data_IF_429023959249
#
_entry.id   IF_429023959249
#
_cell.length_a   1.000
_cell.length_b   1.000
_cell.length_c   1.000
_cell.angle_alpha   90.00
_cell.angle_beta   90.00
_cell.angle_gamma   90.00
#
_symmetry.space_group_name_H-M   'P 1'
#
loop_
_entity.id
_entity.type
_entity.pdbx_description
1 polymer ?
#
# COMPACT_ATOMS: atom_id res chain seq x y z
N UNK A 1 -20.37 -29.74 19.86
CA UNK A 1 -18.50 -29.72 19.76
C UNK A 1 -18.19 -28.89 18.79
N UNK A 2 -18.59 -28.50 17.52
CA UNK A 2 -17.94 -28.16 15.96
C UNK A 2 -17.62 -26.56 16.06
N UNK A 3 -18.59 -26.10 16.70
CA UNK A 3 -18.18 -24.45 17.12
C UNK A 3 -16.85 -23.91 17.57
N UNK A 4 -16.63 -24.66 18.72
CA UNK A 4 -15.24 -24.71 19.50
C UNK A 4 -13.81 -24.77 18.11
N UNK A 5 -13.99 -25.85 17.18
CA UNK A 5 -13.00 -26.44 16.86
C UNK A 5 -12.38 -25.57 15.41
N UNK A 6 -13.58 -24.99 14.86
CA UNK A 6 -13.32 -23.68 13.73
C UNK A 6 -12.58 -22.54 14.23
N UNK A 7 -13.21 -22.22 15.60
CA UNK A 7 -12.45 -20.68 16.04
C UNK A 7 -10.88 -21.22 16.77
N UNK A 8 -10.69 -22.66 17.03
CA UNK A 8 -9.26 -23.50 17.40
C UNK A 8 -8.46 -23.57 15.77
N UNK A 9 -9.44 -23.76 14.88
CA UNK A 9 -8.56 -23.75 13.73
C UNK A 9 -8.31 -22.23 12.80
N UNK A 10 -9.08 -21.55 13.07
CA UNK A 10 -8.82 -20.55 12.27
C UNK A 10 -7.64 -19.50 13.24
N UNK A 11 -7.99 -19.76 14.47
CA UNK A 11 -6.85 -19.08 15.49
C UNK A 11 -5.64 -19.89 14.86
N UNK A 12 -5.47 -21.46 14.73
CA UNK A 12 -4.31 -21.96 14.60
C UNK A 12 -3.87 -21.59 12.99
N UNK A 13 -4.91 -21.11 12.08
CA UNK A 13 -4.55 -20.89 10.35
C UNK A 13 -3.84 -19.69 10.64
N UNK A 14 -4.54 -18.50 11.29
CA UNK A 14 -3.37 -17.17 11.81
C UNK A 14 -2.53 -17.69 12.44
N UNK A 15 -1.96 -18.93 13.34
CA UNK A 15 -0.65 -18.40 14.14
C UNK A 15 0.31 -19.25 13.43
N UNK A 16 -0.46 -19.96 11.98
CA UNK A 16 0.58 -21.26 11.35
C UNK A 16 1.15 -20.42 10.25
N UNK A 17 0.67 -19.02 10.34
CA UNK A 17 1.73 -17.85 9.55
C UNK A 17 2.83 -17.45 10.34
N UNK A 18 2.86 -17.62 10.92
CA UNK A 18 3.99 -17.31 12.14
C UNK A 18 5.08 -17.83 12.30
N UNK A 19 5.40 -19.21 11.73
CA UNK A 19 6.02 -20.03 11.08
C UNK A 19 7.01 -18.94 10.40
N UNK A 20 8.39 -18.41 9.67
CA UNK A 20 8.31 -17.31 8.73
C UNK A 20 8.12 -17.79 7.57
N UNK A 21 6.46 -17.48 6.78
CA UNK A 21 6.22 -17.94 5.92
C UNK A 21 7.06 -18.04 4.93
N UNK A 22 7.18 -18.96 4.21
CA UNK A 22 7.80 -19.13 3.11
C UNK A 22 6.38 -18.31 2.43
N UNK A 23 6.62 -16.86 2.18
CA UNK A 23 5.88 -16.14 1.32
C UNK A 23 5.78 -16.71 0.11
N UNK A 24 5.26 -17.32 -0.79
CA UNK A 24 5.14 -17.80 -1.97
C UNK A 24 5.04 -16.42 -2.77
N UNK A 25 5.63 -15.53 -2.55
CA UNK A 25 6.57 -14.24 -3.13
C UNK A 25 7.73 -14.28 -3.16
N UNK A 26 7.60 -14.38 -4.17
CA UNK A 26 8.59 -13.90 -5.06
C UNK A 26 10.07 -13.76 -4.71
N UNK A 27 11.08 -14.50 -4.43
CA UNK A 27 12.57 -14.19 -4.30
C UNK A 27 12.64 -12.80 -4.52
N UNK A 28 12.85 -11.73 -3.79
CA UNK A 28 13.70 -10.37 -3.39
C UNK A 28 15.10 -10.08 -3.71
N UNK A 29 15.31 -11.65 -4.26
CA UNK A 29 16.79 -11.63 -4.68
C UNK A 29 17.05 -11.52 -6.05
N UNK A 30 15.79 -11.69 -6.94
CA UNK A 30 15.32 -11.17 -8.35
C UNK A 30 16.69 -9.28 -8.59
N UNK A 31 18.10 -9.65 -8.03
CA UNK A 31 19.20 -8.62 -8.38
C UNK A 31 18.61 -7.46 -10.02
N UNK A 32 18.35 -8.19 -11.20
CA UNK A 32 17.96 -7.71 -11.90
C UNK A 32 16.75 -7.53 -11.95
N UNK A 33 15.83 -6.39 -12.50
CA UNK A 33 14.75 -5.92 -12.66
C UNK A 33 14.58 -6.88 -14.41
N UNK A 34 12.90 -7.48 -14.18
CA UNK A 34 12.76 -7.86 -16.23
C UNK A 34 12.14 -6.63 -16.82
N UNK A 35 11.69 -5.79 -16.41
CA UNK A 35 11.61 -4.25 -16.89
C UNK A 35 12.07 -3.39 -15.50
N UNK A 36 12.80 -2.00 -16.93
CA UNK A 36 13.33 -0.72 -15.91
C UNK A 36 12.16 0.06 -16.67
N UNK A 37 11.45 1.20 -16.25
CA UNK A 37 11.29 2.59 -16.85
C UNK A 37 11.97 3.42 -15.82
N UNK A 38 12.10 4.91 -16.53
CA UNK A 38 12.52 5.84 -16.36
C UNK A 38 12.15 7.49 -17.16
N UNK A 39 11.02 6.83 -17.87
CA UNK A 39 9.92 8.16 -18.71
C UNK A 39 8.91 7.84 -18.66
N UNK A 40 7.79 8.42 -18.84
CA UNK A 40 6.57 8.58 -18.83
C UNK A 40 5.95 7.99 -20.26
N UNK A 41 6.80 8.01 -21.31
CA UNK A 41 6.60 7.45 -22.49
C UNK A 41 6.91 5.62 -22.29
N UNK A 42 7.96 5.81 -21.28
CA UNK A 42 7.69 4.10 -21.29
C UNK A 42 6.63 3.59 -20.25
N UNK A 43 6.15 4.43 -19.22
CA UNK A 43 5.38 4.00 -18.04
C UNK A 43 4.05 3.68 -19.13
N UNK A 44 3.56 4.49 -19.60
CA UNK A 44 2.49 4.34 -20.84
C UNK A 44 2.42 2.85 -21.58
N UNK A 45 3.73 3.40 -22.62
CA UNK A 45 3.85 1.87 -23.02
C UNK A 45 3.89 0.16 -22.38
N UNK A 46 3.97 0.24 -21.03
CA UNK A 46 4.33 -0.74 -20.17
C UNK A 46 2.61 -0.93 -19.67
N UNK A 47 1.53 0.38 -19.54
CA UNK A 47 0.69 0.13 -18.91
C UNK A 47 -0.39 -0.34 -20.07
N UNK A 48 -0.16 -0.31 -21.52
CA UNK A 48 -0.43 -0.94 -23.03
C UNK A 48 -0.86 -1.83 -23.36
N UNK A 49 1.15 -2.38 -22.76
CA UNK A 49 1.17 -3.90 -22.85
C UNK A 49 0.00 -4.53 -21.59
N UNK A 50 -0.70 -3.73 -20.07
CA UNK A 50 -0.56 -4.76 -19.40
C UNK A 50 -2.24 -4.72 -19.67
N UNK A 51 -2.29 -3.57 -20.47
CA UNK A 51 -4.17 -3.92 -20.99
C UNK A 51 -4.42 -4.60 -22.20
N UNK A 52 -3.31 -4.71 -22.85
CA UNK A 52 -3.41 -6.16 -23.90
C UNK A 52 -3.33 -7.47 -23.42
N UNK A 53 -3.70 -7.55 -22.26
CA UNK A 53 -3.22 -8.68 -22.01
C UNK A 53 -1.78 -9.54 -21.28
N UNK A 54 -0.79 -8.58 -21.24
CA UNK A 54 0.11 -8.96 -20.68
C UNK A 54 0.30 -8.96 -19.41
N UNK A 55 0.09 -9.85 -18.50
CA UNK A 55 0.22 -9.78 -16.65
C UNK A 55 1.58 -9.54 -16.13
N UNK A 56 2.37 -9.97 -16.60
CA UNK A 56 3.65 -9.88 -15.93
C UNK A 56 3.85 -10.83 -15.07
N UNK A 57 2.84 -11.55 -14.96
CA UNK A 57 3.22 -12.82 -14.07
C UNK A 57 4.78 -13.56 -13.64
N UNK A 58 5.09 -13.55 -12.51
CA UNK A 58 6.46 -13.82 -11.74
C UNK A 58 7.19 -12.36 -12.33
N UNK A 59 7.45 -11.52 -13.01
CA UNK A 59 8.29 -10.81 -13.01
C UNK A 59 8.48 -9.23 -12.42
N UNK A 60 9.48 -8.91 -12.20
CA UNK A 60 9.62 -7.63 -11.46
C UNK A 60 10.22 -6.53 -12.59
N UNK A 61 9.39 -5.21 -12.51
CA UNK A 61 8.63 -4.32 -13.03
C UNK A 61 9.32 -2.91 -12.10
N UNK A 62 10.56 -2.22 -12.68
CA UNK A 62 11.67 -1.60 -11.68
C UNK A 62 11.29 0.01 -12.26
N UNK A 63 10.91 1.07 -11.14
CA UNK A 63 10.86 2.41 -11.86
C UNK A 63 12.42 2.54 -11.14
N UNK A 64 13.25 3.53 -12.27
CA UNK A 64 14.43 4.00 -12.36
C UNK A 64 15.01 5.72 -11.58
N UNK A 65 13.85 6.72 -12.04
CA UNK A 65 13.75 7.45 -11.55
C UNK A 65 12.47 7.90 -11.75
N UNK A 66 12.34 9.36 -10.94
CA UNK A 66 10.97 9.91 -10.89
C UNK A 66 10.47 10.49 -12.38
N UNK A 67 8.95 10.22 -12.50
CA UNK A 67 8.55 10.13 -13.40
C UNK A 67 7.41 11.39 -13.98
N UNK A 68 7.28 12.03 -14.38
CA UNK A 68 6.85 13.67 -14.50
C UNK A 68 5.75 13.53 -16.54
N UNK A 69 4.78 13.64 -15.88
CA UNK A 69 3.67 13.31 -16.86
C UNK A 69 3.46 14.81 -17.53
N UNK A 70 2.74 15.29 -18.70
CA UNK A 70 2.49 16.80 -18.91
C UNK A 70 1.18 17.28 -17.97
N UNK A 71 0.49 17.87 -17.14
CA UNK A 71 -0.89 17.68 -16.80
C UNK A 71 -2.12 18.40 -17.48
N UNK A 72 -1.12 19.42 -18.40
CA UNK A 72 -1.81 20.02 -19.58
C UNK A 72 -2.39 19.06 -20.83
N UNK A 73 -1.74 17.85 -20.89
CA UNK A 73 -2.49 17.05 -21.74
C UNK A 73 -3.47 16.49 -20.87
N UNK A 74 -4.50 16.38 -21.93
CA UNK A 74 -5.91 15.67 -20.94
C UNK A 74 -5.86 14.34 -21.17
N UNK A 75 -6.01 13.38 -20.19
CA UNK A 75 -6.06 11.59 -19.93
C UNK A 75 -4.90 11.04 -20.80
N UNK A 76 -3.51 11.91 -20.51
CA UNK A 76 -2.18 11.54 -20.45
C UNK A 76 -1.31 10.28 -20.06
N UNK A 77 -2.17 9.39 -19.58
CA UNK A 77 -2.67 8.41 -18.97
C UNK A 77 -3.74 6.98 -18.53
N UNK A 78 -3.57 5.92 -19.56
CA UNK A 78 -4.52 5.08 -19.12
C UNK A 78 -3.79 4.16 -17.96
N UNK A 79 -4.69 3.73 -17.16
CA UNK A 79 -4.10 2.91 -15.36
C UNK A 79 -3.80 1.43 -16.17
N UNK A 80 -3.05 0.97 -15.55
CA UNK A 80 -2.53 -0.12 -15.74
C UNK A 80 -3.34 -1.15 -15.11
N UNK A 81 -3.59 -2.36 -16.26
CA UNK A 81 -4.84 -3.14 -15.67
C UNK A 81 -6.10 -3.24 -15.62
N UNK A 82 -6.70 -1.98 -16.40
CA UNK A 82 -8.61 -2.04 -16.77
C UNK A 82 -8.38 -2.92 -18.00
N UNK A 83 -7.78 -3.46 -18.42
CA UNK A 83 -8.13 -4.08 -19.97
C UNK A 83 -8.29 -3.28 -21.08
N UNK A 84 -8.46 -3.71 -21.94
CA UNK A 84 -8.66 -3.07 -23.05
C UNK A 84 -9.51 -2.02 -23.45
N UNK A 85 -11.01 -2.43 -23.17
CA UNK A 85 -12.27 -1.66 -23.46
C UNK A 85 -13.17 -1.30 -22.30
N UNK A 86 -12.08 -0.96 -21.09
CA UNK A 86 -12.29 -0.71 -19.77
C UNK A 86 -12.83 0.86 -20.17
N UNK A 87 -12.20 1.82 -20.88
CA UNK A 87 -13.03 3.30 -21.11
C UNK A 87 -14.17 3.55 -21.84
N UNK A 88 -14.55 2.65 -22.91
CA UNK A 88 -15.60 2.19 -23.84
C UNK A 88 -16.78 2.08 -22.44
N UNK A 89 -16.43 1.18 -21.35
CA UNK A 89 -17.61 0.56 -20.88
C UNK A 89 -17.59 0.82 -19.21
N UNK A 90 -16.93 2.50 -19.27
CA UNK A 90 -16.87 2.93 -17.96
C UNK A 90 -18.37 3.53 -17.61
N UNK A 91 -19.52 4.18 -18.64
CA UNK A 91 -20.82 4.62 -18.45
C UNK A 91 -20.86 3.57 -18.43
N UNK A 92 -21.15 2.36 -18.70
CA UNK A 92 -21.56 1.16 -18.31
C UNK A 92 -22.12 0.81 -16.75
N UNK A 93 -20.92 0.95 -16.26
CA UNK A 93 -20.48 0.24 -14.78
C UNK A 93 -21.02 1.32 -13.90
N UNK A 94 -20.99 2.47 -13.99
CA UNK A 94 -21.58 3.48 -13.58
C UNK A 94 -23.31 3.47 -13.16
N UNK A 95 -23.94 2.64 -13.95
CA UNK A 95 -25.33 2.17 -13.76
C UNK A 95 -25.50 0.82 -13.29
N UNK A 96 -24.43 -0.04 -13.28
CA UNK A 96 -24.75 -1.18 -12.66
C UNK A 96 -24.77 -0.79 -10.77
N UNK A 97 -25.68 -2.05 -9.98
CA UNK A 97 -25.49 -1.81 -8.46
C UNK A 97 -24.29 -1.86 -8.03
N UNK A 98 -23.82 -1.94 -6.94
CA UNK A 98 -22.59 -2.26 -6.19
C UNK A 98 -22.57 -3.82 -5.90
N UNK A 99 -21.43 -4.38 -6.31
CA UNK A 99 -21.10 -5.37 -6.20
C UNK A 99 -21.52 -6.26 -7.60
N UNK A 100 -22.32 -6.21 -8.09
CA UNK A 100 -22.58 -6.66 -9.49
C UNK A 100 -22.10 -6.61 -10.83
N UNK A 101 -21.43 -5.35 -11.02
CA UNK A 101 -20.68 -4.68 -11.96
C UNK A 101 -19.25 -6.18 -11.35
N UNK A 102 -18.72 -6.18 -9.61
CA UNK A 102 -17.29 -6.52 -9.24
C UNK A 102 -16.76 -7.90 -10.09
N UNK A 103 -17.96 -9.04 -10.41
CA UNK A 103 -18.05 -10.31 -10.81
C UNK A 103 -18.40 -10.49 -12.41
N UNK A 104 -18.71 -9.05 -13.08
CA UNK A 104 -18.50 -9.13 -14.48
C UNK A 104 -17.30 -8.41 -14.56
N UNK A 105 -16.28 -7.71 -13.58
CA UNK A 105 -15.63 -7.11 -14.19
C UNK A 105 -14.13 -7.74 -13.99
N UNK A 106 -14.00 -8.82 -13.25
CA UNK A 106 -12.44 -9.57 -12.93
C UNK A 106 -12.82 -10.65 -13.99
N UNK A 107 -14.02 -11.60 -14.74
CA UNK A 107 -14.28 -12.03 -15.39
C UNK A 107 -13.48 -11.20 -17.11
N UNK A 108 -13.86 -9.93 -17.26
CA UNK A 108 -13.46 -9.55 -18.31
C UNK A 108 -12.23 -9.02 -18.70
N UNK A 109 -11.24 -8.87 -17.42
CA UNK A 109 -10.14 -8.09 -17.13
C UNK A 109 -9.11 -8.69 -16.69
N UNK A 110 -7.81 -8.88 -17.68
CA UNK A 110 -6.84 -9.60 -16.99
C UNK A 110 -5.88 -8.74 -16.24
N UNK A 111 -5.84 -8.56 -14.86
CA UNK A 111 -4.92 -7.31 -14.32
C UNK A 111 -3.55 -7.55 -14.42
N UNK A 112 -3.13 -6.66 -13.45
CA UNK A 112 -1.79 -6.77 -12.94
C UNK A 112 -1.21 -8.07 -12.18
N UNK A 113 -0.14 -8.94 -12.35
CA UNK A 113 -0.13 -9.63 -11.43
C UNK A 113 1.21 -9.98 -10.99
N UNK A 114 2.45 -8.71 -11.74
CA UNK A 114 3.78 -8.71 -11.60
C UNK A 114 4.17 -7.87 -10.46
N UNK A 115 5.15 -7.31 -10.11
CA UNK A 115 5.95 -6.83 -8.93
C UNK A 115 6.02 -5.65 -9.43
N UNK A 116 5.50 -4.32 -9.59
CA UNK A 116 5.58 -2.86 -9.30
C UNK A 116 6.53 -2.24 -8.25
N UNK A 117 7.97 -2.66 -8.77
CA UNK A 117 8.79 -1.95 -7.66
C UNK A 117 8.92 0.03 -7.56
N UNK A 118 8.19 0.75 -7.61
CA UNK A 118 8.50 2.63 -7.39
C UNK A 118 9.83 2.85 -7.31
N UNK A 119 10.94 2.06 -6.17
CA UNK A 119 12.07 2.28 -6.10
C UNK A 119 12.22 3.63 -5.21
N UNK A 120 10.98 4.01 -4.58
CA UNK A 120 11.31 5.26 -3.71
C UNK A 120 10.86 6.72 -4.58
N UNK A 121 10.76 6.31 -6.10
CA UNK A 121 10.32 7.72 -7.02
C UNK A 121 8.86 8.19 -6.94
N UNK A 122 8.88 9.49 -7.19
CA UNK A 122 7.63 9.87 -7.32
C UNK A 122 6.94 10.07 -9.33
N UNK A 123 5.66 9.13 -9.09
CA UNK A 123 5.10 9.83 -10.05
C UNK A 123 4.09 10.91 -9.98
N UNK A 124 4.32 12.10 -11.11
CA UNK A 124 3.80 13.22 -10.96
C UNK A 124 2.89 13.77 -12.59
N UNK A 125 1.99 14.71 -12.20
CA UNK A 125 1.40 15.40 -13.47
C UNK A 125 0.43 14.40 -14.00
N UNK A 126 -0.04 13.25 -13.80
CA UNK A 126 -1.24 12.16 -14.18
C UNK A 126 -2.50 13.23 -14.19
N UNK A 127 -2.98 13.29 -15.43
CA UNK A 127 -4.26 13.71 -16.03
C UNK A 127 -5.25 12.56 -16.28
N UNK A 128 -6.28 12.34 -15.08
CA UNK A 128 -6.97 11.41 -15.45
C UNK A 128 -8.70 11.92 -15.39
N UNK A 129 -9.62 12.19 -16.00
CA UNK A 129 -10.79 12.54 -16.59
C UNK A 129 -11.95 10.88 -16.70
N UNK A 130 -12.71 11.18 -16.13
CA UNK A 130 -14.18 10.21 -16.80
C UNK A 130 -13.63 8.62 -16.94
N UNK A 131 -12.83 7.84 -15.84
CA UNK A 131 -12.47 6.45 -15.95
C UNK A 131 -12.46 5.95 -14.85
N UNK A 132 -12.26 4.58 -14.61
CA UNK A 132 -11.58 4.04 -13.42
C UNK A 132 -10.05 4.40 -12.90
N UNK A 133 -10.03 5.25 -12.32
CA UNK A 133 -8.55 6.03 -11.93
C UNK A 133 -7.54 5.14 -11.14
N UNK A 134 -6.38 5.90 -11.22
CA UNK A 134 -5.28 5.68 -10.29
C UNK A 134 -3.89 5.13 -11.06
N UNK A 135 -2.98 4.89 -10.86
CA UNK A 135 -1.78 4.22 -10.97
C UNK A 135 -1.98 2.77 -11.87
N UNK A 136 -2.69 2.02 -11.45
CA UNK A 136 -3.55 0.62 -11.48
C UNK A 136 -4.91 0.59 -11.77
N UNK A 137 -5.89 0.29 -12.81
CA UNK A 137 -6.87 -0.40 -12.19
C UNK A 137 -7.66 -1.48 -11.39
N UNK A 138 -6.62 -2.92 -11.84
CA UNK A 138 -6.60 -3.90 -11.28
C UNK A 138 -5.65 -4.19 -11.00
N UNK A 139 -5.13 -4.75 -9.44
CA UNK A 139 -4.13 -5.54 -8.88
C UNK A 139 -4.49 -6.84 -8.87
N UNK A 140 -4.24 -8.01 -9.54
CA UNK A 140 -4.38 -9.55 -9.90
C UNK A 140 -3.56 -9.75 -9.47
N UNK A 141 -3.72 -10.71 -7.97
CA UNK A 141 -2.64 -11.29 -7.34
C UNK A 141 -0.74 -10.68 -7.51
N UNK A 142 -0.75 -9.38 -7.74
CA UNK A 142 0.15 -8.67 -8.27
C UNK A 142 0.64 -7.92 -6.51
N UNK A 143 1.72 -7.18 -7.05
CA UNK A 143 2.25 -6.44 -6.04
C UNK A 143 2.83 -4.84 -6.51
N UNK A 144 2.42 -4.13 -5.91
CA UNK A 144 2.58 -2.42 -6.06
C UNK A 144 3.40 -1.68 -4.72
N UNK A 145 4.56 -1.42 -5.02
CA UNK A 145 5.33 -1.20 -4.17
C UNK A 145 5.95 0.70 -4.27
N UNK A 146 6.62 0.93 -3.20
CA UNK A 146 7.17 1.72 -3.32
C UNK A 146 7.05 3.32 -4.09
N UNK A 147 6.31 3.39 -4.21
CA UNK A 147 4.88 4.24 -5.20
C UNK A 147 5.07 5.60 -4.75
N UNK A 148 4.99 7.09 -4.79
CA UNK A 148 4.67 7.88 -4.71
C UNK A 148 3.65 8.63 -5.69
N UNK A 149 2.48 9.52 -5.23
CA UNK A 149 1.70 10.16 -6.50
C UNK A 149 1.81 11.06 -6.04
N UNK A 150 1.91 12.48 -6.98
CA UNK A 150 1.42 14.02 -6.54
C UNK A 150 1.64 14.59 -7.85
N UNK A 151 0.72 15.71 -7.53
CA UNK A 151 0.69 17.29 -8.07
C UNK A 151 -0.21 15.79 -9.48
N UNK A 152 -1.47 15.12 -9.04
CA UNK A 152 -1.59 14.49 -10.15
C UNK A 152 -3.34 15.55 -10.06
N UNK A 153 -4.38 15.50 -11.33
CA UNK A 153 -5.56 15.75 -11.45
C UNK A 153 -6.47 14.71 -11.99
N UNK A 154 -7.43 14.34 -10.55
CA UNK A 154 -8.16 13.27 -11.04
C UNK A 154 -9.37 14.13 -10.74
N UNK A 155 -10.38 13.88 -11.90
CA UNK A 155 -11.41 14.31 -12.06
C UNK A 155 -12.76 14.18 -12.38
N UNK A 156 -13.90 12.98 -11.84
CA UNK A 156 -14.49 12.28 -11.91
C UNK A 156 -13.96 10.71 -11.92
N UNK A 157 -13.15 10.70 -11.48
CA UNK A 157 -12.95 9.18 -11.45
C UNK A 157 -13.75 7.90 -10.35
N UNK A 158 -13.63 6.94 -10.98
CA UNK A 158 -14.09 6.26 -9.81
C UNK A 158 -12.50 5.32 -9.43
N UNK A 159 -12.18 5.54 -8.16
CA UNK A 159 -10.86 4.86 -8.19
C UNK A 159 -9.62 5.67 -6.93
N UNK A 160 -9.12 4.80 -6.60
CA UNK A 160 -7.98 5.64 -5.75
C UNK A 160 -6.81 5.69 -6.33
N UNK A 161 -5.97 6.75 -5.66
CA UNK A 161 -4.46 7.22 -6.25
C UNK A 161 -3.74 6.06 -7.15
N UNK A 162 -3.50 5.02 -6.51
CA UNK A 162 -2.92 3.68 -6.74
C UNK A 162 -4.06 2.52 -7.08
N UNK A 163 -4.50 2.55 -6.74
CA UNK A 163 -5.52 1.26 -7.53
C UNK A 163 -6.72 1.52 -7.78
N UNK A 164 -7.76 0.77 -8.65
CA UNK A 164 -8.98 1.11 -8.49
C UNK A 164 -9.34 -0.11 -7.63
N UNK A 165 -9.19 -1.53 -7.93
CA UNK A 165 -9.02 -2.37 -7.29
C UNK A 165 -7.68 -3.35 -7.03
N UNK A 166 -8.04 -3.62 -5.78
CA UNK A 166 -6.69 -4.58 -5.06
C UNK A 166 -7.18 -5.85 -4.74
N UNK A 167 -6.82 -6.79 -5.70
CA UNK A 167 -6.70 -8.48 -5.11
C UNK A 167 -5.37 -8.58 -4.97
N UNK A 168 -4.13 -7.90 -4.59
CA UNK A 168 -2.80 -8.08 -4.54
C UNK A 168 -2.37 -7.88 -3.26
N UNK A 169 -0.91 -7.12 -3.83
CA UNK A 169 -0.22 -6.37 -2.19
C UNK A 169 0.22 -4.80 -3.04
N UNK A 170 -0.02 -3.55 -1.71
CA UNK A 170 0.05 -2.61 -1.84
C UNK A 170 0.74 -1.99 -0.75
N UNK A 171 2.03 -1.86 -0.92
CA UNK A 171 2.85 -1.26 0.20
C UNK A 171 3.83 -0.57 -0.19
N UNK A 172 3.94 0.75 1.07
CA UNK A 172 4.91 1.91 0.96
C UNK A 172 4.24 2.73 -0.55
N UNK A 173 3.10 2.93 -0.07
CA UNK A 173 2.27 3.74 -1.05
C UNK A 173 1.82 4.67 -0.82
N UNK A 174 2.18 5.98 -1.51
CA UNK A 174 1.45 7.01 -0.89
C UNK A 174 0.92 8.30 -1.68
N UNK A 175 -0.04 8.72 -1.30
CA UNK A 175 -1.03 9.84 -2.29
C UNK A 175 -1.18 11.37 -1.57
N UNK A 176 -0.15 12.30 -2.22
CA UNK A 176 -0.13 13.41 -2.25
C UNK A 176 -0.77 14.32 -2.88
N UNK A 177 -1.89 14.21 -3.71
CA UNK A 177 -3.05 14.59 -5.04
C UNK A 177 -4.22 14.40 -4.56
N UNK A 178 -5.31 15.63 -4.98
CA UNK A 178 -6.64 15.63 -4.74
C UNK A 178 -7.07 14.76 -5.82
N UNK A 179 -8.08 13.98 -4.86
CA UNK A 179 -8.73 13.53 -5.59
C UNK A 179 -10.23 13.68 -5.85
N UNK A 180 -11.34 13.95 -6.94
CA UNK A 180 -12.46 13.94 -7.41
C UNK A 180 -13.28 13.10 -8.15
N UNK A 181 -14.23 12.44 -7.78
CA UNK A 181 -14.99 11.92 -8.20
C UNK A 181 -16.16 10.82 -7.72
N UNK A 182 -16.92 10.50 -8.08
CA UNK A 182 -18.38 9.64 -7.48
C UNK A 182 -17.66 8.63 -6.83
N UNK A 183 -16.58 7.76 -7.13
CA UNK A 183 -15.98 6.70 -6.15
C UNK A 183 -14.84 6.76 -5.62
N UNK A 184 -14.03 7.36 -4.82
CA UNK A 184 -12.61 7.96 -4.75
C UNK A 184 -12.29 7.69 -3.10
N UNK A 185 -11.08 6.85 -3.04
CA UNK A 185 -10.75 6.57 -1.72
C UNK A 185 -8.92 7.20 -1.94
N UNK A 186 -8.00 7.39 -1.29
CA UNK A 186 -6.71 7.80 -1.08
C UNK A 186 -5.42 6.87 -1.69
N UNK A 187 -6.01 5.40 -1.29
CA UNK A 187 -4.77 4.29 -1.83
C UNK A 187 -5.54 3.86 -3.47
N UNK A 188 -6.80 2.59 -2.90
CA UNK A 188 -7.48 1.97 -3.46
C UNK A 188 -8.79 1.84 -3.16
N UNK A 189 -9.61 1.96 -4.07
CA UNK A 189 -11.00 2.16 -3.77
C UNK A 189 -11.51 0.90 -3.04
N UNK A 190 -11.37 -0.20 -3.86
CA UNK A 190 -11.59 -1.71 -3.47
C UNK A 190 -10.35 -2.48 -2.72
N UNK A 191 -10.25 -3.69 -1.49
CA UNK A 191 -8.99 -3.87 -0.93
C UNK A 191 -9.23 -5.11 -0.58
N UNK A 192 -9.70 -6.23 -1.26
CA UNK A 192 -9.82 -7.98 -0.65
C UNK A 192 -8.11 -8.43 -0.23
N UNK A 193 -7.32 -8.00 -0.24
CA UNK A 193 -5.83 -8.41 -0.07
C UNK A 193 -5.37 -7.10 0.82
N UNK A 194 -3.86 -7.10 0.84
CA UNK A 194 -3.32 -6.75 1.78
C UNK A 194 -3.26 -5.03 0.96
N UNK A 195 -2.85 -3.95 2.47
CA UNK A 195 -2.61 -2.96 1.93
C UNK A 195 -1.59 -2.58 2.86
N UNK A 196 -0.34 -2.17 2.77
CA UNK A 196 0.25 -2.14 4.22
C UNK A 196 1.45 -1.07 3.94
N UNK A 197 1.98 -0.14 4.99
CA UNK A 197 2.53 1.03 5.14
C UNK A 197 2.00 2.39 4.23
N UNK A 198 0.85 2.57 4.23
CA UNK A 198 0.68 3.52 2.93
C UNK A 198 -0.45 4.47 3.77
N UNK A 199 0.26 5.99 2.63
CA UNK A 199 -0.42 7.20 3.76
C UNK A 199 -1.46 7.93 2.21
N UNK A 200 -2.66 8.40 2.91
CA UNK A 200 -3.28 9.37 1.93
C UNK A 200 -2.86 10.77 2.99
N UNK A 201 -2.31 11.72 1.99
CA UNK A 201 -2.50 13.41 2.29
C UNK A 201 -2.65 14.18 1.84
N UNK A 202 -3.58 13.63 0.30
CA UNK A 202 -4.37 14.44 -0.39
C UNK A 202 -5.52 14.68 0.23
N UNK A 203 -6.13 15.41 -0.37
CA UNK A 203 -7.36 15.82 -0.45
C UNK A 203 -8.40 14.87 -0.97
N UNK A 204 -9.73 14.56 -0.61
CA UNK A 204 -10.43 13.57 -0.89
C UNK A 204 -12.11 14.05 -1.12
N UNK A 205 -12.37 14.92 -2.62
CA UNK A 205 -13.40 15.31 -2.96
C UNK A 205 -14.22 14.48 -3.20
N UNK A 206 -15.37 13.74 -2.85
CA UNK A 206 -16.09 12.80 -3.36
C UNK A 206 -17.61 13.24 -4.22
N UNK A 207 -17.99 12.65 -5.02
CA UNK A 207 -19.46 13.20 -6.01
C UNK A 207 -20.52 12.86 -6.04
N UNK A 208 -20.37 11.66 -5.95
CA UNK A 208 -21.21 10.20 -5.96
C UNK A 208 -21.65 9.38 -5.13
N UNK A 209 -22.95 8.75 -4.96
CA UNK A 209 -23.48 8.09 -3.68
C UNK A 209 -22.69 7.02 -3.21
N UNK A 210 -21.60 6.94 -2.36
CA UNK A 210 -21.26 5.55 -1.96
C UNK A 210 -20.51 5.62 -0.89
N UNK A 211 -20.04 4.70 -0.57
CA UNK A 211 -18.92 4.53 1.25
C UNK A 211 -17.47 5.45 0.52
N UNK A 212 -16.66 5.46 1.42
CA UNK A 212 -15.73 6.87 1.13
C UNK A 212 -14.47 6.29 1.93
N UNK A 213 -13.19 6.52 2.09
CA UNK A 213 -12.05 6.59 2.43
C UNK A 213 -10.95 7.22 2.48
N UNK A 214 -10.81 7.12 3.31
CA UNK A 214 -9.19 8.24 3.89
C UNK A 214 -8.11 7.24 2.71
N UNK A 215 -8.13 6.23 3.04
CA UNK A 215 -7.09 4.85 2.17
C UNK A 215 -8.14 4.34 1.68
N UNK A 216 -9.40 3.77 1.78
CA UNK A 216 -9.61 2.60 0.92
C UNK A 216 -11.64 3.16 1.05
N UNK A 217 -12.26 2.95 -0.19
CA UNK A 217 -13.83 3.11 0.34
C UNK A 217 -14.52 1.56 0.75
N UNK A 218 -13.91 0.49 0.32
CA UNK A 218 -14.74 -1.06 0.70
C UNK A 218 -13.30 -1.86 1.08
N UNK A 219 -12.98 -2.38 2.02
CA UNK A 219 -12.30 -3.40 3.02
C UNK A 219 -12.62 -4.55 3.10
N UNK A 220 -12.29 -5.59 2.23
CA UNK A 220 -12.60 -7.35 2.66
C UNK A 220 -11.38 -7.81 2.88
N UNK A 221 -10.33 -7.23 2.71
CA UNK A 221 -9.09 -7.83 3.13
C UNK A 221 -8.33 -6.97 4.44
N UNK A 222 -6.95 -6.60 4.33
CA UNK A 222 -6.26 -6.04 5.73
C UNK A 222 -5.71 -4.89 4.98
N UNK A 223 -5.91 -3.50 6.20
CA UNK A 223 -4.86 -2.74 5.94
C UNK A 223 -4.13 -3.05 7.38
N UNK A 224 -2.98 -2.35 7.06
CA UNK A 224 -2.45 -2.39 8.42
C UNK A 224 -0.75 -1.28 8.24
N UNK A 225 -0.75 -0.59 9.31
CA UNK A 225 0.06 0.17 9.40
C UNK A 225 -0.23 1.36 8.16
N UNK A 226 -1.09 1.82 8.22
CA UNK A 226 -1.25 2.87 7.57
C UNK A 226 -1.98 3.99 8.05
N UNK A 227 -1.91 5.49 7.19
CA UNK A 227 -2.40 6.88 7.58
C UNK A 227 -3.09 7.63 6.55
N UNK A 228 -4.21 8.02 7.44
CA UNK A 228 -4.70 9.34 6.53
C UNK A 228 -4.35 10.80 7.33
N UNK A 229 -3.89 11.80 6.63
CA UNK A 229 -4.03 13.31 6.77
C UNK A 229 -4.63 14.21 6.06
N UNK A 230 -5.23 13.42 4.97
CA UNK A 230 -5.78 14.37 3.86
C UNK A 230 -7.42 14.68 4.24
N UNK A 231 -7.96 15.72 4.50
CA UNK A 231 -9.41 15.95 4.55
C UNK A 231 -10.21 15.39 3.82
N UNK A 232 -11.73 14.68 3.80
CA UNK A 232 -12.42 14.04 3.04
C UNK A 232 -13.67 15.10 3.08
N UNK A 233 -13.61 15.78 1.74
CA UNK A 233 -14.61 17.07 1.73
C UNK A 233 -15.92 16.44 1.17
N UNK A 234 -17.33 16.02 2.26
CA UNK A 234 -18.52 15.25 1.61
C UNK A 234 -19.30 16.32 1.00
N UNK A 235 -19.79 16.48 -0.46
CA UNK A 235 -20.55 17.65 -0.58
C UNK A 235 -22.34 16.93 -1.23
N UNK A 236 -22.38 15.72 -1.03
CA UNK A 236 -23.51 15.31 -1.09
C UNK A 236 -24.67 15.07 0.00
N UNK A 237 -25.57 14.48 -0.51
CA UNK A 237 -26.60 14.40 0.83
C UNK A 237 -26.92 13.55 0.86
N UNK A 238 -25.93 12.26 0.87
CA UNK A 238 -26.32 11.31 1.24
C UNK A 238 -25.97 10.49 2.56
N UNK A 239 -26.76 9.42 3.06
CA UNK A 239 -25.94 9.15 4.44
C UNK A 239 -25.07 8.00 4.41
N UNK A 240 -24.24 7.28 3.80
CA UNK A 240 -23.24 6.32 2.81
C UNK A 240 -22.13 6.31 4.67
N UNK A 241 -21.33 5.57 4.74
CA UNK A 241 -20.44 5.66 5.82
C UNK A 241 -19.41 6.13 5.04
N UNK A 242 -18.88 7.06 5.88
CA UNK A 242 -17.29 8.08 5.76
C UNK A 242 -16.81 7.73 6.73
N UNK A 243 -15.56 7.16 6.41
CA UNK A 243 -14.50 6.76 7.53
C UNK A 243 -13.00 7.84 7.08
N UNK A 244 -12.04 7.71 8.43
CA UNK A 244 -10.93 8.48 8.08
C UNK A 244 -9.81 7.17 7.22
N UNK A 245 -10.15 6.55 7.14
CA UNK A 245 -9.55 5.24 6.78
C UNK A 245 -10.09 4.29 6.10
N UNK A 246 -11.14 3.62 6.16
CA UNK A 246 -12.03 2.93 5.38
C UNK A 246 -13.76 2.93 5.50
N UNK A 247 -14.50 3.38 4.23
CA UNK A 247 -15.67 3.46 4.29
C UNK A 247 -16.49 2.77 5.14
N UNK A 248 -16.23 1.59 4.35
CA UNK A 248 -16.87 -0.14 4.87
C UNK A 248 -15.34 -1.19 4.96
N UNK A 249 -16.20 -1.75 5.61
CA UNK A 249 -15.39 -2.48 6.79
C UNK A 249 -15.81 -4.11 6.42
N UNK A 250 -15.53 -5.12 6.12
CA UNK A 250 -15.75 -6.16 5.84
C UNK A 250 -17.43 -6.24 5.73
N UNK A 251 -17.86 -7.32 4.93
CA UNK A 251 -19.18 -7.84 4.50
C UNK A 251 -20.29 -7.95 5.35
N UNK A 252 -21.46 -7.44 4.83
CA UNK A 252 -22.72 -7.72 6.00
C UNK A 252 -24.01 -8.82 5.33
N UNK A 253 -23.27 -10.16 4.16
CA UNK A 253 -23.99 -11.04 3.94
C UNK A 253 -23.57 -12.03 5.56
N UNK A 254 -24.70 -13.28 5.78
CA UNK A 254 -24.37 -13.31 6.89
C UNK A 254 -23.85 -14.68 6.51
N UNK A 255 -22.73 -15.24 5.48
CA UNK A 255 -22.63 -16.39 5.28
C UNK A 255 -21.58 -16.29 4.65
N UNK A 256 -20.80 -14.68 4.63
CA UNK A 256 -19.62 -14.03 4.18
C UNK A 256 -18.13 -14.72 4.51
N UNK A 257 -17.63 -15.09 3.66
CA UNK A 257 -16.12 -15.54 3.77
C UNK A 257 -15.40 -14.26 4.31
N UNK A 258 -15.62 -13.20 3.50
CA UNK A 258 -14.89 -11.80 3.59
C UNK A 258 -14.84 -11.10 5.09
N UNK A 259 -13.54 -10.92 5.46
CA UNK A 259 -13.33 -10.32 6.97
C UNK A 259 -12.45 -9.30 6.61
N UNK A 260 -12.99 -7.86 7.32
CA UNK A 260 -11.92 -6.93 6.94
C UNK A 260 -11.37 -6.53 7.72
N UNK A 261 -9.94 -6.74 8.26
CA UNK A 261 -9.27 -6.43 8.85
C UNK A 261 -8.21 -5.13 9.27
N UNK A 262 -8.40 -4.29 9.93
CA UNK A 262 -8.04 -2.84 10.47
C UNK A 262 -6.64 -3.11 11.61
N UNK A 263 -5.36 -2.85 10.98
CA UNK A 263 -4.38 -2.93 12.62
C UNK A 263 -3.55 -1.78 12.55
N UNK A 264 -3.73 -1.01 13.74
CA UNK A 264 -1.77 0.00 13.58
C UNK A 264 -2.00 1.22 12.97
N UNK A 265 -3.54 1.75 12.46
CA UNK A 265 -3.87 2.99 11.53
C UNK A 265 -3.92 3.92 12.35
N UNK A 266 -3.99 5.22 11.74
CA UNK A 266 -4.40 6.21 12.21
C UNK A 266 -5.00 7.29 11.58
N UNK A 267 -6.02 8.23 11.50
CA UNK A 267 -6.33 9.36 11.10
C UNK A 267 -6.41 10.35 11.65
N UNK A 268 -5.95 11.90 11.03
CA UNK A 268 -5.78 12.91 11.46
C UNK A 268 -6.56 13.55 10.77
N UNK A 269 -6.90 13.46 9.33
CA UNK A 269 -7.43 14.44 8.30
C UNK A 269 -8.97 14.59 8.72
N UNK A 270 -9.76 15.74 8.24
CA UNK A 270 -10.58 16.11 9.00
C UNK A 270 -11.66 15.08 8.22
N UNK A 271 -12.86 14.80 8.24
CA UNK A 271 -14.13 14.45 7.95
C UNK A 271 -14.99 15.81 7.58
N UNK A 272 -15.12 16.22 6.71
CA UNK A 272 -15.84 17.56 6.40
C UNK A 272 -17.31 17.20 5.39
N UNK A 273 -18.56 17.28 6.26
CA UNK A 273 -20.24 17.44 5.26
C UNK A 273 -20.94 18.03 6.11
N UNK A 274 -21.73 17.71 6.13
CA UNK A 274 -23.40 18.35 6.77
C UNK A 274 -23.52 18.21 8.03
N UNK A 275 -24.20 18.46 8.61
CA UNK A 275 -24.74 18.67 9.75
C UNK A 275 -26.21 17.53 10.13
N UNK A 276 -25.80 16.56 10.81
CA UNK A 276 -26.53 14.88 11.03
C UNK A 276 -25.89 13.82 10.40
N UNK A 277 -24.62 13.93 9.45
CA UNK A 277 -24.39 12.88 9.16
C UNK A 277 -23.64 11.86 9.71
N UNK A 278 -23.38 10.66 10.04
CA UNK A 278 -22.68 9.75 10.90
C UNK A 278 -21.09 9.66 10.39
N UNK A 279 -20.02 10.71 10.55
CA UNK A 279 -18.63 10.74 10.13
C UNK A 279 -17.64 9.92 11.02
N UNK A 280 -16.91 8.96 10.90
CA UNK A 280 -16.48 8.04 11.40
C UNK A 280 -14.78 8.11 11.74
N UNK A 281 -13.97 8.48 12.38
CA UNK A 281 -12.71 8.47 12.58
C UNK A 281 -11.72 7.31 12.03
N UNK A 282 -11.98 6.46 12.01
CA UNK A 282 -11.21 5.39 11.66
C UNK A 282 -12.20 4.43 10.19
N UNK A 283 -13.81 3.96 10.39
CA UNK A 283 -14.83 2.92 9.34
C UNK A 283 -15.93 3.81 9.44
N UNK A 284 -16.59 4.15 8.34
CA UNK A 284 -17.20 4.74 7.57
C UNK A 284 -18.49 3.44 8.52
N UNK A 285 -18.77 2.57 7.62
CA UNK A 285 -19.95 1.16 8.14
C UNK A 285 -18.53 -0.25 8.50
N UNK A 286 -18.64 -0.60 9.54
CA UNK A 286 -18.18 -1.68 9.75
C UNK A 286 -19.28 -3.11 9.87
N UNK A 287 -18.91 -4.06 9.36
CA UNK A 287 -20.30 -5.37 9.66
C UNK A 287 -19.37 -6.62 10.07
N UNK A 288 -18.15 -7.10 9.62
CA UNK A 288 -17.50 -8.28 10.23
C UNK A 288 -15.98 -7.98 9.94
N UNK A 289 -15.40 -8.39 11.07
CA UNK A 289 -13.56 -8.41 11.71
C UNK A 289 -13.06 -8.18 12.45
N UNK A 290 -11.77 -7.58 12.48
CA UNK A 290 -11.29 -6.98 13.39
C UNK A 290 -10.70 -5.38 13.08
N UNK A 291 -10.62 -4.67 14.37
CA UNK A 291 -10.06 -3.28 14.25
C UNK A 291 -9.22 -3.55 15.42
N UNK A 292 -8.16 -3.04 15.30
CA UNK A 292 -6.91 -3.15 16.85
C UNK A 292 -6.34 -2.24 16.33
N UNK A 293 -5.44 -1.33 17.63
CA UNK A 293 -4.93 -0.50 17.83
C UNK A 293 -4.75 0.88 16.76
N UNK A 294 -6.18 0.97 16.36
CA UNK A 294 -6.32 2.15 15.16
C UNK A 294 -6.79 3.72 16.38
N UNK A 295 -6.63 4.77 15.62
CA UNK A 295 -6.09 5.95 16.63
C UNK A 295 -7.03 7.01 15.52
N UNK A 296 -7.66 8.05 16.36
CA UNK A 296 -8.00 9.31 15.51
C UNK A 296 -7.89 10.51 15.98
N UNK A 297 -8.47 11.73 15.80
CA UNK A 297 -8.23 12.58 15.80
C UNK A 297 -9.49 12.83 16.39
N UNK A 298 -9.81 13.59 17.54
CA UNK A 298 -11.86 14.31 18.11
C UNK A 298 -11.44 14.97 17.22
N UNK A 299 -10.67 15.66 16.32
CA UNK A 299 -11.43 17.02 15.35
C UNK A 299 -10.97 16.47 14.53
N UNK A 300 -11.18 15.07 14.07
CA UNK A 300 -10.90 14.62 12.53
C UNK A 300 -12.67 14.21 12.41
N UNK A 301 -13.54 13.98 13.16
CA UNK A 301 -14.65 13.07 13.09
C UNK A 301 -15.37 13.34 14.61
N UNK A 302 -16.85 12.85 14.35
CA UNK A 302 -17.47 13.11 15.77
C UNK A 302 -17.64 11.33 16.73
N UNK A 303 -17.14 10.25 15.91
CA UNK A 303 -17.26 8.78 16.45
C UNK A 303 -16.00 8.27 15.69
N UNK A 304 -15.54 6.92 16.51
CA UNK A 304 -15.07 6.12 15.19
C UNK A 304 -15.22 5.72 14.58
N UNK A 305 -15.88 4.92 14.86
CA UNK A 305 -17.05 4.22 13.50
C UNK A 305 -18.62 4.23 14.18
N UNK A 306 -19.04 3.97 13.08
CA UNK A 306 -20.66 3.21 12.96
C UNK A 306 -20.95 1.53 12.84
N UNK A 307 -21.26 1.19 13.66
CA UNK A 307 -20.97 -0.24 14.10
C UNK A 307 -22.53 -0.48 13.24
N UNK A 308 -22.03 -1.60 12.26
CA UNK A 308 -23.81 -2.16 11.76
C UNK A 308 -24.07 -3.28 11.61
N UNK A 309 -23.01 -4.46 12.07
CA UNK A 309 -22.98 -5.78 11.89
C UNK A 309 -22.42 -6.08 13.81
N UNK A 310 -22.94 -7.30 13.76
CA UNK A 310 -22.89 -8.03 15.31
C UNK A 310 -21.08 -8.56 15.42
N UNK A 311 -20.05 -8.89 14.51
CA UNK A 311 -19.19 -9.66 14.58
C UNK A 311 -17.81 -9.24 14.26
N UNK A 312 -17.88 -7.54 14.94
CA UNK A 312 -16.53 -7.15 14.95
C UNK A 312 -15.95 -6.76 16.53
N UNK A 313 -14.60 -7.53 16.21
CA UNK A 313 -13.67 -7.56 17.56
C UNK A 313 -12.84 -6.20 17.60
N UNK A 314 -12.83 -5.41 18.50
CA UNK A 314 -12.37 -4.00 18.65
C UNK A 314 -11.54 -4.14 19.60
N UNK A 315 -10.33 -4.30 19.86
CA UNK A 315 -9.04 -3.99 20.28
C UNK A 315 -7.89 -2.65 20.81
N UNK A 316 -7.68 -2.14 21.55
CA UNK A 316 -6.80 -1.05 21.77
C UNK A 316 -6.89 0.21 20.92
N UNK A 317 -8.29 0.65 20.45
CA UNK A 317 -8.37 1.66 19.63
C UNK A 317 -8.79 2.78 20.39
N UNK A 318 -8.50 4.06 19.96
CA UNK A 318 -8.26 5.12 20.88
C UNK A 318 -8.88 6.33 19.79
N UNK A 319 -9.78 7.39 20.51
CA UNK A 319 -9.77 8.46 20.38
C UNK A 319 -9.08 9.58 20.92
N UNK A 320 -7.92 10.20 20.20
CA UNK A 320 -7.15 11.20 21.02
C UNK A 320 -7.52 12.33 20.52
N UNK A 321 -6.60 14.09 21.07
CA UNK A 321 -6.39 15.09 20.23
C UNK A 321 -5.05 14.56 19.19
N UNK A 322 -5.73 15.71 18.21
CA UNK A 322 -4.30 16.06 17.20
C UNK A 322 -2.99 16.61 18.23
N UNK A 323 -2.81 17.35 19.39
CA UNK A 323 -1.69 17.33 20.03
C UNK A 323 -1.40 16.32 20.66
N UNK A 324 -1.64 15.17 21.17
CA UNK A 324 -1.35 13.93 21.83
C UNK A 324 -0.94 12.55 20.63
N UNK A 325 -2.14 12.90 19.40
CA UNK A 325 -1.40 12.81 18.39
C UNK A 325 0.01 13.11 17.57
N UNK A 326 0.38 13.78 18.18
CA UNK A 326 1.71 14.90 17.41
C UNK A 326 2.72 15.01 19.17
N UNK A 327 2.91 13.76 19.59
CA UNK A 327 3.99 13.29 20.26
C UNK A 327 4.85 12.04 20.13
N UNK A 328 5.88 12.40 20.70
CA UNK A 328 6.73 10.96 20.59
C UNK A 328 6.25 9.89 21.18
N UNK A 329 5.36 10.26 22.26
CA UNK A 329 4.68 9.00 23.00
C UNK A 329 3.67 8.17 21.96
N UNK A 330 2.55 8.98 21.29
CA UNK A 330 1.80 8.21 20.18
C UNK A 330 2.94 7.78 19.38
N UNK A 331 4.02 8.19 18.88
CA UNK A 331 5.24 7.65 17.77
C UNK A 331 5.19 5.97 18.79
N UNK A 332 5.71 5.72 19.90
CA UNK A 332 5.96 4.52 20.21
C UNK A 332 4.80 3.73 20.72
N UNK A 333 4.00 4.05 21.03
CA UNK A 333 2.55 3.70 20.83
C UNK A 333 2.05 2.86 19.43
N UNK A 334 2.35 3.40 18.55
CA UNK A 334 2.44 3.08 17.19
C UNK A 334 3.15 1.69 16.65
N UNK A 335 4.54 2.27 17.00
CA UNK A 335 5.56 1.41 16.73
C UNK A 335 5.50 0.16 17.95
N UNK A 336 4.94 0.06 18.86
CA UNK A 336 4.36 -1.21 19.69
C UNK A 336 3.26 -1.90 18.99
N UNK A 337 2.38 -1.03 18.35
CA UNK A 337 0.70 -1.67 18.08
C UNK A 337 1.22 -2.94 16.92
N UNK A 338 2.30 -3.26 16.68
CA UNK A 338 2.45 -3.89 15.32
C UNK A 338 3.41 -4.66 15.06
N UNK A 339 3.82 -5.09 16.51
CA UNK A 339 5.67 -5.50 16.55
C UNK A 339 5.34 -7.08 16.21
N UNK A 340 4.20 -7.62 15.80
CA UNK A 340 3.75 -8.60 15.53
C UNK A 340 4.13 -9.07 13.63
N UNK A 341 4.34 -7.71 13.25
CA UNK A 341 4.13 -7.84 11.51
C UNK A 341 5.52 -7.12 11.29
N UNK A 342 5.90 -7.73 10.41
CA UNK A 342 7.16 -6.88 9.36
C UNK A 342 6.23 -5.07 8.64
N UNK A 343 6.37 -4.37 9.75
CA UNK A 343 6.15 -3.30 9.33
C UNK A 343 7.02 -1.94 8.97
N UNK A 344 6.98 -1.33 7.97
CA UNK A 344 7.50 0.26 8.85
C UNK A 344 7.75 0.98 9.70
N UNK A 345 8.83 1.32 10.45
CA UNK A 345 8.25 2.13 11.61
C UNK A 345 8.09 3.26 11.39
N UNK A 346 7.38 4.05 13.12
CA UNK A 346 6.99 5.25 12.49
C UNK A 346 7.81 6.55 13.07
N UNK A 347 8.22 7.78 12.59
CA UNK A 347 8.92 9.04 13.37
C UNK A 347 8.14 9.55 13.06
N UNK A 348 8.02 10.85 13.72
CA UNK A 348 7.68 12.55 14.33
C UNK A 348 8.27 13.17 12.71
N UNK A 349 7.52 13.57 12.41
CA UNK A 349 7.44 14.33 11.01
C UNK A 349 7.88 15.69 11.14
N UNK A 350 9.20 16.08 11.57
CA UNK A 350 9.18 17.48 11.87
C UNK A 350 8.83 18.70 11.20
N UNK A 351 7.91 18.35 10.31
CA UNK A 351 7.29 19.71 9.73
C UNK A 351 5.52 19.98 10.08
N UNK A 352 4.99 18.78 9.95
CA UNK A 352 3.29 18.37 10.08
C UNK A 352 3.39 18.18 11.65
N UNK A 353 4.14 17.62 12.59
CA UNK A 353 4.83 17.46 14.13
C UNK A 353 3.93 15.72 13.87
N UNK A 354 3.61 15.47 12.93
CA UNK A 354 2.52 14.10 13.13
C UNK A 354 3.31 12.79 13.24
N UNK A 355 3.08 12.02 13.21
CA UNK A 355 3.79 10.53 12.93
C UNK A 355 3.66 10.07 11.39
N UNK A 356 4.50 9.88 11.25
CA UNK A 356 5.00 9.15 9.52
C UNK A 356 5.51 7.63 9.12
N UNK A 357 5.74 7.26 8.49
CA UNK A 357 6.38 6.13 8.43
C UNK A 357 7.61 6.80 7.42
N UNK A 358 8.67 5.98 8.31
CA UNK A 358 10.12 5.96 8.36
C UNK A 358 10.57 6.01 6.68
N UNK A 359 11.13 6.58 6.43
CA UNK A 359 11.93 6.69 4.96
C UNK A 359 12.86 5.61 4.45
N UNK A 360 12.07 4.54 3.81
CA UNK A 360 13.23 3.43 3.32
C UNK A 360 13.75 4.03 2.10
N UNK A 361 15.10 2.99 2.46
CA UNK A 361 16.94 3.30 1.64
C UNK A 361 17.27 2.09 0.79
N UNK A 362 16.76 2.26 -0.42
CA UNK A 362 17.49 1.15 -1.05
C UNK A 362 18.80 0.37 -0.45
N UNK A 363 18.68 -0.70 -0.91
CA UNK A 363 20.50 -1.66 -0.71
C UNK A 363 20.54 -2.59 -1.95
N UNK A 364 21.71 -1.63 -2.96
CA UNK A 364 21.90 -2.10 -4.35
C UNK A 364 22.89 -3.34 -4.08
N UNK A 365 23.45 -3.96 -5.09
CA UNK A 365 23.86 -4.90 -5.16
C UNK A 365 25.16 -4.73 -6.39
N UNK A 366 26.19 -4.73 -6.74
CA UNK A 366 26.96 -4.30 -7.98
C UNK A 366 28.56 -5.43 -7.41
N UNK A 367 28.76 -6.00 -8.87
CA UNK A 367 29.95 -6.65 -9.13
C UNK A 367 30.19 -8.05 -8.68
N UNK A 368 28.91 -8.55 -9.12
CA UNK A 368 28.86 -10.20 -8.86
C UNK A 368 29.25 -11.14 -9.64
N UNK A 369 30.36 -10.90 -9.88
CA UNK A 369 31.03 -11.74 -10.72
C UNK A 369 31.27 -13.89 -9.43
N UNK A 370 30.95 -14.37 -10.29
CA UNK A 370 31.41 -15.80 -9.28
C UNK A 370 30.95 -16.19 -7.91
N UNK A 371 29.47 -15.44 -7.72
CA UNK A 371 28.79 -15.56 -6.67
C UNK A 371 27.54 -14.36 -6.44
N UNK A 372 26.37 -14.71 -6.01
CA UNK A 372 25.45 -13.85 -5.67
C UNK A 372 25.44 -13.99 -3.79
N UNK A 373 25.11 -12.27 -3.24
CA UNK A 373 24.25 -11.76 -1.88
C UNK A 373 23.05 -11.89 -2.55
N UNK A 374 22.50 -12.61 -1.64
CA UNK A 374 20.51 -12.11 -0.88
C UNK A 374 20.65 -11.69 0.55
N UNK A 375 19.56 -10.88 -0.06
CA UNK A 375 19.66 -9.72 1.28
C UNK A 375 17.73 -10.40 1.63
N UNK A 376 17.80 -9.97 3.25
CA UNK A 376 16.28 -9.68 3.93
C UNK A 376 15.41 -9.11 3.48
N UNK A 377 15.62 -8.17 3.58
CA UNK A 377 15.60 -6.41 2.97
C UNK A 377 16.07 -5.82 1.60
N UNK A 378 15.69 -5.77 0.43
CA UNK A 378 16.13 -4.81 -0.32
C UNK A 378 15.99 -3.30 -0.48
N UNK A 379 15.06 -2.77 0.46
CA UNK A 379 15.11 -1.46 1.51
C UNK A 379 14.71 -1.94 2.80
N UNK A 380 15.30 -0.78 3.10
CA UNK A 380 15.15 -0.56 4.99
C UNK A 380 15.23 0.89 5.45
N UNK A 381 14.60 0.87 6.26
CA UNK A 381 14.58 2.40 7.10
C UNK A 381 15.77 2.29 8.12
N UNK A 382 16.04 3.57 8.21
CA UNK A 382 16.98 4.07 9.22
C UNK A 382 17.45 3.11 10.55
N UNK A 383 18.59 2.32 10.93
CA UNK A 383 18.44 1.81 12.26
C UNK A 383 18.16 0.42 12.44
N UNK A 384 17.35 -0.05 11.01
CA UNK A 384 16.75 -1.22 10.85
C UNK A 384 17.79 -2.06 10.74
N UNK A 385 18.26 -3.35 11.31
CA UNK A 385 19.04 -4.48 10.99
C UNK A 385 18.57 -4.75 9.38
N UNK A 386 19.89 -5.05 8.61
CA UNK A 386 19.72 -5.43 6.73
C UNK A 386 20.83 -7.15 7.12
N UNK A 387 20.16 -8.20 6.80
CA UNK A 387 21.38 -9.13 6.76
C UNK A 387 21.32 -9.99 5.43
N UNK A 388 22.43 -10.22 5.02
CA UNK A 388 23.22 -10.57 3.60
C UNK A 388 23.88 -12.10 3.75
N UNK A 389 23.12 -13.16 2.91
CA UNK A 389 24.11 -14.63 2.75
C UNK A 389 24.68 -14.39 1.42
N UNK A 390 25.55 -14.48 1.62
CA UNK A 390 26.94 -14.41 0.21
C UNK A 390 26.58 -16.02 -0.11
N UNK A 391 26.39 -16.25 -1.40
CA UNK A 391 26.17 -17.36 -2.30
C UNK A 391 27.77 -17.51 -3.02
N UNK A 392 28.93 -17.71 -2.71
CA UNK A 392 29.67 -18.05 -3.73
C UNK A 392 29.05 -18.94 -4.83
N UNK A 393 29.62 -18.76 -6.11
CA UNK A 393 29.59 -20.21 -7.03
C UNK A 393 30.63 -21.47 -6.83
N UNK A 394 30.16 -22.73 -7.39
CA UNK A 394 31.07 -23.88 -7.22
C UNK A 394 32.61 -23.39 -7.68
N UNK A 395 33.53 -23.95 -6.86
CA UNK A 395 34.89 -23.58 -6.44
C UNK A 395 35.23 -22.07 -6.24
N UNK A 396 34.19 -21.42 -5.92
CA UNK A 396 34.71 -19.86 -5.60
C UNK A 396 34.59 -19.91 -3.96
N UNK A 397 35.40 -18.67 -3.61
CA UNK A 397 35.02 -18.29 -2.18
C UNK A 397 34.46 -16.74 -1.57
N UNK A 398 34.49 -16.11 -0.72
CA UNK A 398 34.56 -14.56 -1.17
C UNK A 398 35.52 -14.18 -0.49
N UNK A 399 36.37 -12.96 -1.43
CA UNK A 399 37.79 -11.93 -0.87
C UNK A 399 37.62 -11.22 -0.34
N UNK A 400 36.21 -10.45 -0.56
CA UNK A 400 36.05 -9.44 -0.07
C UNK A 400 34.96 -8.79 -0.17
N UNK A 401 34.24 -7.81 0.70
CA UNK A 401 32.62 -7.64 0.50
C UNK A 401 32.79 -6.38 1.28
N UNK A 402 32.40 -4.99 0.95
CA UNK A 402 32.62 -3.41 0.91
C UNK A 402 30.92 -2.94 1.11
N UNK A 403 30.52 -2.29 2.15
CA UNK A 403 29.47 -1.75 1.99
C UNK A 403 29.34 -0.66 2.26
N UNK A 404 28.86 0.38 1.50
CA UNK A 404 28.81 1.98 1.20
C UNK A 404 27.79 2.31 0.86
N UNK A 405 27.91 3.57 1.62
CA UNK A 405 26.48 4.64 1.23
C UNK A 405 26.69 5.07 -0.26
N UNK A 406 26.03 5.46 -0.76
CA UNK A 406 25.81 6.18 -2.35
C UNK A 406 27.22 7.45 -2.82
N UNK A 407 27.40 8.21 -0.87
CA UNK A 407 28.78 9.10 -1.17
C UNK A 407 30.12 8.14 -0.82
N UNK A 408 30.08 7.40 -0.46
CA UNK A 408 31.25 6.34 -0.44
C UNK A 408 32.00 6.04 1.26
N UNK A 409 30.73 6.62 1.80
CA UNK A 409 30.89 6.23 3.68
C UNK A 409 30.90 4.96 3.82
N UNK A 410 31.63 4.37 4.21
CA UNK A 410 31.83 2.80 4.65
C UNK A 410 31.34 2.64 5.70
N UNK A 411 30.46 1.73 5.60
CA UNK A 411 29.49 0.95 6.53
C UNK A 411 30.25 -0.34 7.08
N UNK A 412 30.04 -0.54 8.67
CA UNK A 412 30.85 -1.48 9.61
C UNK A 412 29.41 -2.94 9.40
N UNK A 413 30.08 -3.73 9.39
CA UNK A 413 28.70 -5.42 9.74
C UNK A 413 29.64 -5.90 10.34
N UNK A 414 28.70 -6.88 11.01
CA UNK A 414 29.43 -7.91 11.57
C UNK A 414 29.00 -9.14 10.95
N UNK A 415 30.06 -10.26 11.34
CA UNK A 415 29.69 -11.83 10.53
C UNK A 415 28.98 -12.38 12.00
N UNK A 416 28.03 -13.53 11.22
CA UNK A 416 27.38 -14.33 12.80
C UNK A 416 27.15 -15.47 11.86
N UNK A 417 27.62 -16.62 12.42
CA UNK A 417 26.88 -17.65 12.10
C UNK A 417 27.28 -17.74 10.37
N UNK A 418 27.49 -17.11 9.62
CA UNK A 418 27.69 -17.38 8.25
C UNK A 418 27.34 -16.12 7.27
N UNK A 419 26.12 -15.55 8.00
CA UNK A 419 25.62 -14.01 7.85
C UNK A 419 26.28 -12.70 8.22
N UNK A 420 26.06 -11.91 6.94
CA UNK A 420 26.42 -10.42 7.25
C UNK A 420 25.28 -9.76 7.40
N UNK A 421 25.75 -9.05 8.57
CA UNK A 421 24.72 -7.65 9.40
C UNK A 421 25.00 -6.64 9.44
N UNK A 422 24.50 -5.64 8.36
CA UNK A 422 24.42 -4.16 9.31
C UNK A 422 23.74 -3.31 9.79
N UNK A 423 23.70 -2.06 9.75
CA UNK A 423 22.14 -1.13 10.49
C UNK A 423 22.50 -0.68 9.20
N UNK A 424 21.15 -0.11 8.51
CA UNK A 424 20.57 0.79 7.96
C UNK A 424 21.23 2.23 8.11
N UNK A 425 21.70 3.34 7.17
CA UNK A 425 22.17 4.70 7.45
C UNK A 425 21.00 5.08 6.82
N UNK A 426 20.94 6.73 7.35
CA UNK A 426 20.11 7.44 6.73
C UNK A 426 20.27 7.85 4.66
N UNK A 427 21.06 6.88 4.17
CA UNK A 427 21.01 7.39 2.88
C UNK A 427 20.95 6.08 2.02
N UNK A 428 21.16 5.52 1.15
CA UNK A 428 21.16 4.35 0.40
C UNK A 428 22.30 3.43 0.33
N UNK A 429 22.22 2.40 0.32
CA UNK A 429 23.52 1.77 0.12
C UNK A 429 24.13 0.90 -0.80
N UNK A 430 25.16 0.40 -1.13
CA UNK A 430 25.78 -0.05 -2.34
C UNK A 430 26.87 -0.84 -1.38
N UNK A 431 26.46 -2.54 -1.74
CA UNK A 431 27.07 -3.58 -1.63
C UNK A 431 27.73 -4.39 -2.60
N UNK A 432 29.11 -4.31 -2.51
CA UNK A 432 29.90 -5.01 -3.41
C UNK A 432 31.04 -6.36 -2.67
N UNK A 433 30.78 -7.51 -3.54
CA UNK A 433 31.77 -8.67 -3.65
C UNK A 433 32.47 -8.84 -4.11
N UNK A 434 33.49 -9.32 -4.23
CA UNK A 434 34.51 -9.95 -4.56
C UNK A 434 34.60 -11.57 -4.34
N UNK A 435 34.91 -12.72 -5.54
CA UNK A 435 35.07 -13.29 -5.26
C UNK A 435 36.56 -14.38 -5.84
N UNK A 436 37.24 -15.24 -4.88
CA UNK A 436 38.31 -15.86 -5.82
C UNK A 436 38.03 -17.36 -5.67
N UNK A 437 38.65 -17.86 -6.77
CA UNK A 437 38.67 -19.31 -6.23
C UNK A 437 39.33 -19.97 -5.28
N UNK A 438 39.43 -21.33 -4.82
CA UNK A 438 39.09 -21.95 -3.63
C UNK A 438 40.76 -22.27 -3.46
#
# INVERSE_FOLDING_TARGET
>A
MKKRQIIFVMLLCCMMFITPMEVLGQDSSKEKPDVTISSAEELRAFATKVNNGNTYDGKLIKLTKDIHFNPEEEDNFTPIGIGKYAKKQYQKYLKMDFGTWYDEWIKENEGFSGTFDGGGHIISGLNQSDMFGGLFGYVALGSVENVTIKNATFQNIVGGSIAFINEGFIRNCHNRSKLIGDWVSGIALWNDMIITDCSNIGVISPTGNTHRGGIVAVNDGMIVNCYNAGNIIISDNDNYGYGGIAGYNGDDEEDSESFGWMMNCYNIGRILGRDGNNYAGIVGCAYNGIIQSCYYAKESAVSAFELVGDHINLMGNQRLTKREMATKSFVTLLNEGAEEFEIIKWELNHKTNYPTLMKLREVTFKNMKNGVIHTDNSYAYQGQKVTLIVVPKKNYKLKTMSIKTTSGKTIQYKKVKGEYRFTMPKSKVVVTASFKKK
#
